data_IF_668446289469
#
_entry.id   IF_668446289469
#
_cell.length_a   1.000
_cell.length_b   1.000
_cell.length_c   1.000
_cell.angle_alpha   90.00
_cell.angle_beta   90.00
_cell.angle_gamma   90.00
#
_symmetry.space_group_name_H-M   'P 1'
#
loop_
_entity.id
_entity.type
_entity.pdbx_description
1 polymer ?
#
# COMPACT_ATOMS: atom_id res chain seq x y z
N UNK A 1 -13.46 13.31 -6.62
CA UNK A 1 -12.79 13.05 -7.87
C UNK A 1 -13.65 12.12 -8.76
N UNK A 2 -13.99 11.82 -9.60
CA UNK A 2 -15.40 10.78 -9.81
C UNK A 2 -14.88 10.09 -10.60
N UNK A 3 -15.47 8.62 -10.64
CA UNK A 3 -14.94 7.40 -10.80
C UNK A 3 -15.70 7.84 -12.23
N UNK A 4 -16.58 8.57 -13.20
CA UNK A 4 -16.91 8.59 -14.55
C UNK A 4 -15.73 9.36 -15.03
N UNK A 5 -14.58 10.19 -14.47
CA UNK A 5 -14.15 11.03 -15.71
C UNK A 5 -12.79 9.73 -15.36
N UNK A 6 -12.36 9.12 -14.99
CA UNK A 6 -11.50 8.22 -15.01
C UNK A 6 -12.02 7.02 -16.01
N UNK A 7 -13.38 6.96 -16.25
CA UNK A 7 -14.20 6.25 -16.86
C UNK A 7 -13.64 6.60 -18.63
N UNK A 8 -14.26 7.88 -18.53
CA UNK A 8 -14.14 8.33 -19.77
C UNK A 8 -12.65 9.04 -20.19
N UNK A 9 -11.69 8.71 -19.76
CA UNK A 9 -10.47 8.81 -20.15
C UNK A 9 -9.59 7.30 -20.49
N UNK A 10 -10.39 6.64 -19.68
CA UNK A 10 -9.76 5.47 -19.81
C UNK A 10 -11.05 4.86 -21.63
N UNK A 11 -12.07 5.53 -22.06
CA UNK A 11 -12.79 5.08 -23.36
C UNK A 11 -12.11 5.89 -24.30
N UNK A 12 -11.14 7.03 -23.97
CA UNK A 12 -10.73 7.59 -24.94
C UNK A 12 -9.27 7.33 -24.97
N UNK A 13 -8.32 6.76 -24.03
CA UNK A 13 -6.76 6.28 -24.63
C UNK A 13 -7.43 4.69 -25.43
N UNK A 14 -8.73 3.95 -25.21
CA UNK A 14 -9.04 2.89 -26.18
C UNK A 14 -9.57 2.92 -27.14
N UNK A 15 -10.11 4.24 -27.51
CA UNK A 15 -10.22 5.14 -28.83
C UNK A 15 -9.17 5.66 -29.62
N UNK A 16 -7.99 5.36 -29.11
CA UNK A 16 -6.37 5.52 -29.75
C UNK A 16 -5.68 7.08 -29.60
N UNK A 17 -6.55 8.13 -28.38
CA UNK A 17 -6.14 9.23 -27.74
C UNK A 17 -4.91 8.57 -26.68
N UNK A 18 -3.89 8.38 -26.79
CA UNK A 18 -2.87 8.21 -26.06
C UNK A 18 -2.83 8.85 -24.89
N UNK A 19 -3.03 10.33 -25.03
CA UNK A 19 -2.72 11.27 -24.42
C UNK A 19 -3.62 11.92 -23.68
N UNK A 20 -4.46 11.16 -23.38
CA UNK A 20 -5.85 10.97 -22.08
C UNK A 20 -5.39 10.29 -21.09
N UNK A 21 -4.29 9.09 -21.15
CA UNK A 21 -3.70 8.03 -20.38
C UNK A 21 -3.20 8.79 -19.16
N UNK A 22 -2.39 10.52 -19.85
CA UNK A 22 -1.52 11.59 -18.98
C UNK A 22 -2.62 12.14 -17.74
N UNK A 23 -3.45 12.14 -18.13
CA UNK A 23 -4.65 12.70 -16.91
C UNK A 23 -4.75 11.70 -16.03
N UNK A 24 -5.12 10.32 -16.56
CA UNK A 24 -5.20 9.14 -15.18
C UNK A 24 -3.46 9.16 -14.14
N UNK A 25 -2.35 9.34 -15.15
CA UNK A 25 -1.06 9.21 -14.35
C UNK A 25 -1.40 10.35 -13.42
N UNK A 26 -1.39 11.93 -13.74
CA UNK A 26 -1.62 12.71 -12.69
C UNK A 26 -2.20 12.74 -11.45
N UNK A 27 -3.28 11.90 -11.63
CA UNK A 27 -4.59 11.93 -10.97
C UNK A 27 -4.01 10.69 -9.87
N UNK A 28 -3.48 9.82 -10.23
CA UNK A 28 -3.43 8.39 -9.32
C UNK A 28 -1.71 8.45 -8.77
N UNK A 29 -0.57 8.95 -9.85
CA UNK A 29 0.94 8.57 -8.98
C UNK A 29 0.93 8.94 -7.83
N UNK A 30 0.64 9.73 -7.22
CA UNK A 30 0.80 10.52 -5.71
C UNK A 30 0.26 9.26 -4.90
N UNK A 31 -1.06 8.70 -5.20
CA UNK A 31 -1.19 7.67 -4.32
C UNK A 31 -0.98 6.38 -4.49
N UNK A 32 -0.64 6.00 -6.10
CA UNK A 32 0.35 4.66 -5.91
C UNK A 32 1.81 4.88 -5.84
N UNK A 33 2.35 5.94 -5.77
CA UNK A 33 4.00 5.88 -5.07
C UNK A 33 3.72 5.94 -3.14
N UNK A 34 2.68 6.05 -2.47
CA UNK A 34 2.47 6.48 -1.01
C UNK A 34 1.70 4.64 -0.88
N UNK A 35 1.33 4.22 -1.98
CA UNK A 35 0.94 2.79 -1.91
C UNK A 35 2.26 2.16 -1.78
N UNK A 36 3.08 2.14 -3.14
CA UNK A 36 4.56 1.28 -3.25
C UNK A 36 5.19 1.72 -1.66
N UNK A 37 5.51 2.69 -1.59
CA UNK A 37 6.38 3.46 -0.44
C UNK A 37 5.61 2.43 1.09
N UNK A 38 4.69 2.23 1.02
CA UNK A 38 3.96 1.27 2.26
C UNK A 38 4.88 -0.28 2.23
N UNK A 39 4.92 -0.60 1.11
CA UNK A 39 5.55 -1.83 1.00
C UNK A 39 7.39 -1.96 0.74
N UNK A 40 7.95 -1.21 0.20
CA UNK A 40 9.39 -0.91 -0.02
C UNK A 40 10.50 0.02 1.02
N UNK A 41 9.45 0.82 1.67
CA UNK A 41 9.76 1.93 2.28
C UNK A 41 11.35 2.31 1.74
N UNK A 42 11.54 2.45 0.44
CA UNK A 42 12.28 3.49 -0.26
C UNK A 42 11.40 4.51 -1.40
N UNK A 43 11.74 5.66 -1.28
CA UNK A 43 11.55 6.50 -1.94
C UNK A 43 11.26 6.42 -3.41
N UNK A 44 12.55 6.36 -3.82
CA UNK A 44 12.97 5.89 -5.48
C UNK A 44 12.33 5.09 -6.00
N UNK A 45 12.68 3.48 -5.19
CA UNK A 45 11.78 2.27 -5.81
C UNK A 45 10.25 2.21 -5.79
N UNK A 46 9.61 3.51 -4.47
CA UNK A 46 8.39 3.60 -4.76
C UNK A 46 7.26 4.17 -5.98
N UNK A 47 8.44 5.13 -6.26
CA UNK A 47 8.51 5.72 -7.60
C UNK A 47 8.89 4.88 -8.92
N UNK A 48 9.68 3.98 -9.25
CA UNK A 48 9.63 2.95 -10.12
C UNK A 48 8.90 2.16 -9.81
N UNK A 49 8.00 1.38 -8.67
CA UNK A 49 6.91 0.55 -8.49
C UNK A 49 5.95 1.10 -9.32
N UNK A 50 5.87 2.54 -8.77
CA UNK A 50 4.43 2.75 -9.59
C UNK A 50 4.39 3.47 -10.93
N UNK A 51 5.29 3.46 -11.64
CA UNK A 51 5.70 3.72 -12.83
C UNK A 51 5.68 2.30 -13.57
N UNK A 52 6.31 1.37 -13.19
CA UNK A 52 5.94 -0.30 -13.50
C UNK A 52 4.31 -0.79 -13.43
N UNK A 53 3.64 -0.11 -12.57
CA UNK A 53 2.29 -0.31 -12.59
C UNK A 53 1.51 0.35 -13.49
N UNK A 54 1.93 1.50 -13.72
CA UNK A 54 1.23 2.41 -14.66
C UNK A 54 1.28 1.91 -16.17
N UNK A 55 2.56 1.58 -16.36
CA UNK A 55 3.13 0.46 -17.56
C UNK A 55 1.83 -0.54 -17.80
N UNK A 56 1.97 -1.19 -16.79
CA UNK A 56 1.39 -2.49 -16.96
C UNK A 56 -0.30 -2.34 -16.82
N UNK A 57 -0.50 -0.90 -16.21
CA UNK A 57 -1.75 -0.41 -16.33
C UNK A 57 -2.50 -0.21 -17.58
N UNK A 58 -1.33 0.53 -18.44
CA UNK A 58 -1.55 1.07 -19.98
C UNK A 58 -2.11 -0.30 -20.69
N UNK A 59 -0.75 -1.20 -20.64
CA UNK A 59 -0.57 -2.38 -21.43
C UNK A 59 -2.03 -3.40 -21.40
N UNK A 60 -2.67 -2.90 -19.97
CA UNK A 60 -3.94 -4.32 -19.50
C UNK A 60 -5.08 -3.53 -19.91
N UNK A 61 -4.96 -2.40 -20.44
CA UNK A 61 -6.62 -1.36 -20.04
C UNK A 61 -7.28 -1.92 -20.45
N UNK A 62 -7.60 -2.63 -22.09
CA UNK A 62 -8.19 -3.44 -23.01
C UNK A 62 -8.94 -4.28 -22.15
N UNK A 63 -8.25 -4.89 -20.87
CA UNK A 63 -9.01 -5.87 -19.76
C UNK A 63 -9.54 -5.59 -18.59
N UNK A 64 -9.75 -4.12 -18.50
CA UNK A 64 -10.27 -3.79 -17.72
C UNK A 64 -12.35 -3.89 -17.88
N UNK A 65 -12.65 -4.92 -17.23
CA UNK A 65 -13.96 -5.14 -17.56
C UNK A 65 -15.15 -4.45 -17.13
N UNK A 66 -14.81 -2.91 -16.35
CA UNK A 66 -15.37 -1.70 -15.44
C UNK A 66 -16.27 -2.56 -14.97
N UNK A 67 -16.29 -4.30 -14.12
CA UNK A 67 -16.93 -4.35 -12.98
C UNK A 67 -16.61 -3.84 -11.73
N UNK A 68 -15.91 -2.97 -11.22
CA UNK A 68 -15.49 -2.01 -10.63
C UNK A 68 -14.70 -0.72 -11.28
N UNK A 69 -14.98 0.45 -10.13
CA UNK A 69 -14.23 1.97 -10.40
C UNK A 69 -12.89 1.43 -11.25
N UNK A 70 -12.06 2.01 -12.11
CA UNK A 70 -10.65 2.15 -12.47
C UNK A 70 -10.14 2.10 -11.69
N UNK A 71 -10.02 2.49 -10.33
CA UNK A 71 -9.07 3.23 -8.91
C UNK A 71 -9.23 2.00 -8.28
N UNK A 72 -9.62 1.12 -7.88
CA UNK A 72 -10.16 -0.11 -7.49
C UNK A 72 -9.24 -1.34 -8.32
N UNK A 73 -9.43 -1.60 -9.82
CA UNK A 73 -8.87 -2.52 -10.56
C UNK A 73 -7.07 -1.75 -10.84
N UNK A 74 -6.83 -0.25 -10.94
CA UNK A 74 -5.53 -0.27 -10.72
C UNK A 74 -4.73 -0.72 -9.29
N UNK A 75 -5.69 -0.11 -8.08
CA UNK A 75 -4.85 -0.53 -7.18
C UNK A 75 -4.64 -2.03 -7.11
N UNK A 76 -5.49 -2.79 -7.49
CA UNK A 76 -5.59 -4.57 -7.54
C UNK A 76 -4.07 -4.62 -8.29
N UNK A 77 -4.16 -4.20 -9.47
CA UNK A 77 -3.05 -3.94 -10.20
C UNK A 77 -1.80 -4.12 -9.68
N UNK A 78 -0.97 -2.99 -9.30
CA UNK A 78 -0.05 -2.55 -8.04
C UNK A 78 0.09 -3.03 -7.18
N UNK A 79 -0.85 -3.34 -6.39
CA UNK A 79 -0.75 -4.59 -5.25
C UNK A 79 -0.14 -5.61 -5.53
N UNK A 80 -0.68 -6.52 -6.36
CA UNK A 80 0.11 -7.63 -7.10
C UNK A 80 1.51 -7.62 -7.47
N UNK A 81 1.54 -6.39 -7.83
CA UNK A 81 2.97 -6.19 -8.15
C UNK A 81 3.92 -5.62 -7.44
N UNK A 82 3.53 -5.12 -6.55
CA UNK A 82 4.11 -4.61 -5.16
C UNK A 82 4.83 -6.36 -4.39
N UNK A 83 3.23 -7.06 -3.63
CA UNK A 83 3.65 -8.07 -3.54
C UNK A 83 4.62 -9.37 -3.70
N UNK A 84 4.41 -9.10 -5.72
CA UNK A 84 5.31 -10.16 -6.35
C UNK A 84 7.32 -9.48 -5.91
N UNK A 85 7.41 -8.15 -5.86
CA UNK A 85 8.53 -7.62 -5.60
C UNK A 85 9.15 -7.85 -3.92
N UNK A 86 8.03 -7.95 -3.38
CA UNK A 86 8.47 -8.21 -1.79
C UNK A 86 8.77 -9.72 -1.82
N UNK A 87 8.32 -10.57 -2.61
CA UNK A 87 8.70 -12.02 -2.31
C UNK A 87 10.15 -11.69 -2.84
N UNK A 88 9.91 -11.37 -3.51
CA UNK A 88 11.64 -11.12 -4.12
C UNK A 88 12.87 -10.73 -3.38
N UNK A 89 12.92 -10.21 -2.52
CA UNK A 89 13.88 -9.53 -1.75
C UNK A 89 13.67 -10.48 -1.15
N UNK A 90 14.77 -11.29 -0.59
CA UNK A 90 15.01 -11.81 0.87
C UNK A 90 14.96 -10.94 1.78
N UNK A 91 14.19 -11.64 2.80
CA UNK A 91 13.84 -10.74 4.01
C UNK A 91 15.60 -10.26 5.05
N UNK A 92 15.54 -9.21 4.59
CA UNK A 92 16.98 -8.01 5.39
C UNK A 92 16.23 -8.30 7.00
N UNK A 93 16.77 -9.50 7.71
CA UNK A 93 15.97 -8.47 9.33
C UNK A 93 16.90 -7.35 9.04
N UNK A 94 16.11 -6.42 8.77
CA UNK A 94 16.70 -4.72 9.09
C UNK A 94 16.00 -4.88 10.64
N UNK A 95 17.62 -4.92 11.44
CA UNK A 95 17.38 -4.85 12.69
C UNK A 95 16.83 -3.03 13.38
N UNK A 96 15.78 -3.52 14.36
CA UNK A 96 14.82 -2.52 14.50
C UNK A 96 15.47 -0.93 14.97
N UNK A 97 16.72 -1.01 14.43
CA UNK A 97 17.37 0.37 15.11
C UNK A 97 18.47 1.13 13.86
N UNK A 98 18.33 0.37 13.01
CA UNK A 98 18.98 1.43 11.63
C UNK A 98 18.10 1.39 10.55
N UNK A 99 16.57 1.97 10.90
CA UNK A 99 15.95 2.79 9.87
C UNK A 99 16.18 4.63 10.49
N UNK A 100 17.28 4.90 9.95
CA UNK A 100 17.27 6.40 9.77
C UNK A 100 15.83 7.16 8.73
N UNK A 101 15.02 7.78 9.12
CA UNK A 101 13.94 8.59 8.60
C UNK A 101 14.43 9.25 7.49
N UNK A 102 14.25 9.08 6.02
CA UNK A 102 13.86 10.34 5.50
C UNK A 102 12.80 11.37 5.73
N UNK A 103 13.20 12.28 6.57
CA UNK A 103 11.78 13.17 6.74
C UNK A 103 11.49 13.65 5.61
N UNK A 104 10.26 13.76 5.94
CA UNK A 104 9.28 13.80 4.18
C UNK A 104 9.25 15.88 4.62
N UNK A 105 9.66 16.62 3.02
CA UNK A 105 9.53 18.54 4.25
C UNK A 105 7.92 18.71 3.95
N UNK A 106 7.20 17.85 3.54
CA UNK A 106 5.54 17.95 3.64
C UNK A 106 5.16 17.91 4.70
N UNK A 107 5.02 16.70 5.94
CA UNK A 107 4.50 16.84 7.39
C UNK A 107 4.94 17.81 8.07
N UNK A 108 4.45 19.03 7.62
CA UNK A 108 4.56 20.39 8.67
C UNK A 108 2.91 20.61 8.74
N UNK A 109 2.27 20.08 9.88
CA UNK A 109 1.33 20.83 10.63
C UNK A 109 0.58 19.65 11.39
N UNK A 110 1.06 19.14 12.63
CA UNK A 110 -0.02 17.82 13.50
C UNK A 110 1.52 17.80 14.57
N UNK A 111 0.92 17.95 15.78
CA UNK A 111 1.52 18.11 17.16
C UNK A 111 2.28 16.73 17.11
N UNK A 112 3.62 16.69 17.52
CA UNK A 112 4.75 16.17 17.37
C UNK A 112 4.13 14.20 18.35
N UNK A 113 3.27 14.74 18.89
CA UNK A 113 2.82 13.39 20.04
C UNK A 113 2.28 12.43 18.70
N UNK A 114 1.45 12.98 17.82
CA UNK A 114 0.44 12.65 16.69
C UNK A 114 1.48 11.52 15.65
N UNK A 115 2.50 12.37 14.99
CA UNK A 115 3.36 12.14 14.20
C UNK A 115 3.99 10.98 14.92
N UNK A 116 4.68 10.54 16.13
CA UNK A 116 4.99 9.55 16.98
C UNK A 116 4.60 8.40 16.81
N UNK A 117 3.24 8.80 17.05
CA UNK A 117 1.80 7.31 17.18
C UNK A 117 1.98 6.80 15.81
N UNK A 118 1.92 7.58 15.13
CA UNK A 118 1.90 6.88 13.70
C UNK A 118 2.79 6.39 12.82
N UNK A 119 3.90 6.44 13.12
CA UNK A 119 5.22 6.33 13.21
C UNK A 119 5.59 4.84 14.17
N UNK A 120 4.91 4.81 14.87
CA UNK A 120 5.02 3.18 15.78
C UNK A 120 4.26 2.22 15.18
N UNK A 121 2.47 2.47 14.74
CA UNK A 121 2.03 1.87 14.32
C UNK A 121 2.50 1.55 13.22
N UNK A 122 2.65 1.96 11.97
CA UNK A 122 3.37 2.25 10.74
C UNK A 122 4.63 1.49 10.75
N UNK A 123 5.88 1.66 11.39
CA UNK A 123 7.03 0.26 12.26
C UNK A 123 6.14 -1.15 12.38
N UNK A 124 5.26 -0.76 13.14
CA UNK A 124 4.74 -2.46 13.65
C UNK A 124 4.36 -3.04 12.18
N UNK A 125 3.27 -2.42 11.45
CA UNK A 125 2.82 -2.81 10.39
C UNK A 125 3.60 -3.51 9.46
N UNK A 126 5.17 -2.93 9.24
CA UNK A 126 6.31 -3.11 8.16
C UNK A 126 6.98 -4.30 8.95
N UNK A 127 6.83 -4.43 9.97
CA UNK A 127 7.52 -5.51 10.88
C UNK A 127 6.94 -6.77 10.47
N UNK A 128 6.11 -6.99 10.36
CA UNK A 128 4.98 -8.27 9.93
C UNK A 128 5.07 -8.95 8.70
N UNK A 129 5.51 -10.53 8.99
CA UNK A 129 5.83 -11.42 7.34
C UNK A 129 4.83 -10.59 6.43
N UNK A 130 5.28 -10.12 5.45
CA UNK A 130 4.54 -10.35 4.38
C UNK A 130 3.16 -10.45 4.00
N UNK A 131 2.85 -11.68 4.34
CA UNK A 131 0.97 -12.19 4.23
C UNK A 131 0.29 -11.46 4.80
N UNK A 132 0.57 -11.57 5.67
CA UNK A 132 0.07 -10.60 6.90
C UNK A 132 -0.48 -9.19 6.68
N UNK A 133 0.79 -8.58 6.48
CA UNK A 133 0.70 -7.20 6.04
C UNK A 133 0.39 -6.39 4.96
N UNK A 134 -0.03 -7.59 4.12
CA UNK A 134 -0.63 -7.32 2.29
C UNK A 134 -2.01 -7.08 2.76
N UNK A 135 -2.97 -8.17 3.82
CA UNK A 135 -3.99 -7.95 3.88
C UNK A 135 -4.23 -7.01 4.81
N UNK A 136 -3.49 -6.22 5.41
CA UNK A 136 -4.10 -5.38 6.52
C UNK A 136 -3.29 -4.01 5.76
N UNK A 137 -2.82 -3.91 4.82
CA UNK A 137 -2.67 -2.39 3.81
C UNK A 137 -3.96 -2.07 3.20
N UNK A 138 -4.11 -3.58 2.68
CA UNK A 138 -5.64 -4.13 1.37
C UNK A 138 -6.39 -2.87 2.15
N UNK A 139 -6.96 -3.96 3.53
CA UNK A 139 -8.54 -3.71 4.20
C UNK A 139 -8.28 -2.35 4.68
N UNK A 140 -7.66 -1.77 5.62
CA UNK A 140 -7.19 -0.10 6.76
C UNK A 140 -6.68 0.43 5.37
N UNK A 141 -6.10 0.30 4.67
CA UNK A 141 -5.63 1.75 4.02
C UNK A 141 -5.85 2.31 2.60
N UNK A 142 -6.28 0.82 2.52
CA UNK A 142 -6.97 0.94 0.95
C UNK A 142 -8.57 0.92 0.96
N UNK A 143 -9.12 0.50 2.29
CA UNK A 143 -10.52 0.60 2.55
C UNK A 143 -11.22 -0.60 1.79
N UNK A 144 -10.45 -1.56 1.02
CA UNK A 144 -10.97 -2.76 0.38
C UNK A 144 -11.73 -3.51 1.50
N UNK A 145 -13.00 -4.64 1.38
CA UNK A 145 -13.60 -5.25 1.51
C UNK A 145 -13.06 -6.42 1.85
N UNK A 146 -13.42 -7.63 2.49
CA UNK A 146 -12.60 -8.89 2.19
C UNK A 146 -12.93 -9.82 1.05
N UNK A 147 -14.18 -9.64 0.23
CA UNK A 147 -14.39 -9.94 -1.51
C UNK A 147 -13.34 -9.00 -2.12
N UNK A 148 -13.33 -7.71 -2.12
CA UNK A 148 -11.98 -7.04 -2.46
C UNK A 148 -10.67 -7.37 -2.94
N UNK A 149 -10.26 -7.50 -1.17
CA UNK A 149 -8.88 -8.06 -0.83
C UNK A 149 -8.40 -9.28 -1.32
N UNK A 150 -9.32 -10.10 -1.20
CA UNK A 150 -9.47 -11.71 -1.58
C UNK A 150 -9.00 -11.71 -3.42
N UNK A 151 -10.05 -10.66 -4.13
CA UNK A 151 -10.07 -11.16 -5.61
C UNK A 151 -8.48 -10.28 -5.78
N UNK A 152 -7.68 -9.19 -5.30
CA UNK A 152 -6.68 -8.41 -5.20
C UNK A 152 -5.33 -9.80 -5.06
N UNK A 153 -5.97 -10.34 -4.05
CA UNK A 153 -4.44 -11.32 -3.82
C UNK A 153 -4.55 -12.44 -4.83
N UNK A 154 -5.67 -13.38 -4.88
CA UNK A 154 -5.91 -14.50 -5.46
C UNK A 154 -6.24 -15.05 -4.35
N UNK A 155 -6.99 -14.99 -3.26
CA UNK A 155 -6.49 -15.60 -2.25
C UNK A 155 -8.48 -16.16 -2.08
N UNK A 156 -8.78 -17.13 -1.31
CA UNK A 156 -10.34 -17.60 -0.26
C UNK A 156 -10.53 -16.58 0.16
N UNK A 157 -11.56 -15.77 0.03
CA UNK A 157 -11.87 -15.18 1.31
C UNK A 157 -11.89 -15.37 2.97
N UNK A 158 -11.71 -16.55 3.17
CA UNK A 158 -11.31 -17.32 4.13
C UNK A 158 -9.92 -17.12 4.71
N UNK A 159 -9.51 -17.22 3.63
CA UNK A 159 -7.77 -17.08 3.82
C UNK A 159 -7.50 -15.62 4.35
N UNK A 160 -8.29 -14.66 3.59
CA UNK A 160 -7.85 -13.11 4.29
C UNK A 160 -8.57 -12.81 5.26
N UNK A 161 -9.57 -13.34 5.57
CA UNK A 161 -9.47 -13.38 7.08
C UNK A 161 -9.09 -14.30 8.53
N UNK A 162 -8.89 -15.05 7.88
CA UNK A 162 -8.14 -15.85 8.73
C UNK A 162 -6.68 -15.17 8.98
N UNK A 163 -5.85 -14.67 7.74
CA UNK A 163 -4.81 -13.48 7.82
C UNK A 163 -5.05 -11.96 8.76
N UNK A 164 -6.43 -11.94 8.49
CA UNK A 164 -6.42 -10.36 8.82
C UNK A 164 -6.36 -10.74 10.60
N UNK A 165 -7.64 -11.73 10.99
CA UNK A 165 -7.00 -12.19 12.23
C UNK A 165 -5.65 -11.84 13.10
N UNK A 166 -4.83 -12.83 12.11
CA UNK A 166 -3.45 -13.55 12.31
C UNK A 166 -2.55 -12.09 12.26
N UNK A 167 -2.81 -11.54 11.57
CA UNK A 167 -2.33 -9.99 12.14
C UNK A 167 -2.53 -9.23 13.06
N UNK A 168 -3.87 -8.99 13.22
CA UNK A 168 -3.88 -7.98 14.42
C UNK A 168 -3.73 -8.34 15.47
N UNK A 169 -3.70 -10.00 15.39
CA UNK A 169 -2.64 -10.12 16.94
C UNK A 169 -1.51 -10.18 17.02
N UNK A 170 -0.60 -10.10 16.26
CA UNK A 170 0.98 -9.85 15.44
C UNK A 170 1.10 -8.38 16.11
N UNK A 171 0.13 -7.62 15.42
CA UNK A 171 0.22 -6.10 15.60
C UNK A 171 -0.37 -5.99 16.95
N UNK A 172 -1.36 -6.39 17.56
CA UNK A 172 -1.32 -6.12 19.30
C UNK A 172 -0.11 -6.65 19.84
N UNK A 173 0.22 -7.74 20.27
CA UNK A 173 1.34 -8.01 20.42
C UNK A 173 2.76 -7.20 20.72
N UNK A 174 2.95 -6.66 19.47
CA UNK A 174 3.76 -5.69 18.89
C UNK A 174 4.08 -4.33 19.78
N UNK A 175 2.81 -3.92 19.43
CA UNK A 175 2.38 -2.44 19.96
C UNK A 175 2.32 -2.09 21.89
N UNK A 176 2.12 -3.86 22.00
CA UNK A 176 2.20 -3.54 23.69
C UNK A 176 3.13 -4.17 24.77
N UNK A 177 4.22 -4.82 23.77
CA UNK A 177 5.55 -5.11 24.15
C UNK A 177 6.60 -3.57 23.52
N UNK A 178 6.04 -2.93 22.93
CA UNK A 178 6.98 -1.59 22.86
C UNK A 178 6.44 -1.08 23.75
N UNK A 179 5.35 -0.24 24.20
CA UNK A 179 4.30 0.42 25.02
C UNK A 179 5.20 0.19 26.30
N UNK A 180 5.50 -1.30 26.76
CA UNK A 180 5.82 -1.56 28.12
C UNK A 180 7.83 -1.17 27.94
N UNK A 181 7.99 -1.62 26.86
CA UNK A 181 9.57 -0.74 27.01
C UNK A 181 9.68 0.29 26.90
N UNK A 182 9.04 1.25 26.75
CA UNK A 182 8.89 2.67 26.49
C UNK A 182 8.61 2.74 28.13
N UNK A 183 7.81 2.69 28.61
CA UNK A 183 7.24 2.41 30.09
C UNK A 183 8.51 2.66 31.02
N UNK A 184 9.14 1.25 31.20
CA UNK A 184 10.00 1.26 31.71
C UNK A 184 11.58 2.03 31.09
N UNK A 185 11.61 2.58 30.17
CA UNK A 185 12.53 3.39 29.81
C UNK A 185 12.40 4.95 30.52
N UNK A 186 11.27 5.22 30.96
CA UNK A 186 10.93 6.83 31.07
C UNK A 186 11.43 6.17 33.06
N UNK A 187 11.12 5.28 33.73
CA UNK A 187 11.39 4.90 35.09
C UNK A 187 12.51 4.68 35.74
N UNK A 188 13.46 4.47 34.23
CA UNK A 188 15.28 4.17 34.51
C UNK A 188 15.74 5.99 34.52
#
# INVERSE_FOLDING_TARGET
>A
MSAAEDQAAVEKVLGGDTSAFEGLVRRWQGPLVNLAYRFCRDRGRAEELAQEAFLRAYRSLGAWRREAAFSTWLFTLATNLYCSELRRIPARTVGLDEVAEPRDPRAMDGGLEEEDRDGVVRRAVFSLPPKYREVLILFYFHEMDVTATARSLGLPEGTVKARLSRGREMLRSKLSNRLRADLLKKEA
#
